data_IF_920162879547
#
_entry.id   IF_920162879547
#
_cell.length_a   1.000
_cell.length_b   1.000
_cell.length_c   1.000
_cell.angle_alpha   90.00
_cell.angle_beta   90.00
_cell.angle_gamma   90.00
#
_symmetry.space_group_name_H-M   'P 1'
#
loop_
_entity.id
_entity.type
_entity.pdbx_description
1 polymer ?
#
# COMPACT_ATOMS: atom_id res chain seq x y z
N UNK A 1 6.64 12.15 -32.86
CA UNK A 1 7.99 12.14 -32.04
C UNK A 1 7.61 13.22 -30.71
N UNK A 2 6.97 14.38 -30.71
CA UNK A 2 6.55 15.53 -29.76
C UNK A 2 5.68 14.64 -28.47
N UNK A 3 4.50 13.52 -28.59
CA UNK A 3 4.10 12.95 -28.41
C UNK A 3 4.27 12.06 -27.16
N UNK A 4 5.38 11.54 -27.73
CA UNK A 4 6.10 10.43 -26.79
C UNK A 4 7.01 10.62 -25.92
N UNK A 5 7.40 11.98 -26.35
CA UNK A 5 8.68 12.82 -25.16
C UNK A 5 7.23 13.34 -24.38
N UNK A 6 6.72 13.76 -24.33
CA UNK A 6 5.82 13.90 -23.34
C UNK A 6 4.87 13.32 -22.15
N UNK A 7 4.54 12.19 -23.26
CA UNK A 7 4.39 10.75 -22.41
C UNK A 7 5.39 10.19 -21.47
N UNK A 8 6.45 9.93 -22.18
CA UNK A 8 7.71 9.61 -21.38
C UNK A 8 8.48 10.28 -20.19
N UNK A 9 8.03 11.52 -20.12
CA UNK A 9 8.36 13.06 -19.23
C UNK A 9 7.20 12.63 -17.88
N UNK A 10 5.65 12.46 -18.42
CA UNK A 10 4.56 11.83 -17.64
C UNK A 10 4.95 11.04 -16.88
N UNK A 11 5.21 10.00 -17.38
CA UNK A 11 5.51 8.43 -16.72
C UNK A 11 6.70 8.48 -15.78
N UNK A 12 7.73 9.99 -16.33
CA UNK A 12 9.13 9.90 -15.27
C UNK A 12 8.47 10.42 -13.93
N UNK A 13 7.00 10.83 -13.73
CA UNK A 13 6.72 12.01 -12.75
C UNK A 13 5.45 11.65 -12.41
N UNK A 14 4.96 10.73 -12.06
CA UNK A 14 3.87 9.89 -11.46
C UNK A 14 4.73 10.14 -9.96
N UNK A 15 3.04 9.98 -9.40
CA UNK A 15 2.55 10.15 -7.83
C UNK A 15 1.75 8.84 -7.80
N UNK A 16 2.32 7.89 -6.81
CA UNK A 16 1.67 6.65 -5.73
C UNK A 16 0.51 7.10 -5.06
N UNK A 17 0.00 6.72 -5.24
CA UNK A 17 -1.24 6.15 -4.05
C UNK A 17 -3.01 6.50 -3.89
N UNK A 18 -3.64 6.36 -3.47
CA UNK A 18 -4.97 6.70 -3.32
C UNK A 18 -5.74 7.64 -2.59
N UNK A 19 -5.81 8.87 -2.32
CA UNK A 19 -6.05 10.11 -1.58
C UNK A 19 -7.56 9.63 -1.46
N UNK A 20 -7.78 8.75 0.25
CA UNK A 20 -9.39 8.71 0.30
C UNK A 20 -10.58 10.12 0.11
N UNK A 21 -9.87 11.16 0.16
CA UNK A 21 -10.49 12.37 -0.36
C UNK A 21 -11.21 12.00 -1.48
N UNK A 22 -10.76 11.70 -2.62
CA UNK A 22 -10.94 11.45 -3.86
C UNK A 22 -11.67 10.23 -4.22
N UNK A 23 -12.17 9.35 -2.91
CA UNK A 23 -13.28 8.32 -3.13
C UNK A 23 -15.04 9.04 -3.32
N UNK A 24 -14.75 10.10 -2.56
CA UNK A 24 -16.21 10.91 -2.34
C UNK A 24 -16.37 12.21 -3.09
N UNK A 25 -17.76 12.05 -3.93
CA UNK A 25 -17.75 13.32 -4.22
C UNK A 25 -17.42 14.45 -3.18
N UNK A 26 -17.06 15.55 -3.81
CA UNK A 26 -16.60 16.67 -3.56
C UNK A 26 -17.21 17.54 -2.70
N UNK A 27 -18.49 17.50 -2.29
CA UNK A 27 -19.94 18.27 -1.90
C UNK A 27 -20.02 17.45 -0.69
N UNK A 28 -19.54 15.91 -0.68
CA UNK A 28 -19.83 15.41 0.44
C UNK A 28 -19.55 15.84 2.04
N UNK A 29 -19.65 15.86 2.94
CA UNK A 29 -19.51 16.10 4.00
C UNK A 29 -17.78 15.24 4.55
N UNK A 30 -17.91 13.87 4.04
CA UNK A 30 -16.55 13.27 4.34
C UNK A 30 -15.51 13.29 3.52
N UNK A 31 -15.44 14.35 2.14
CA UNK A 31 -14.63 14.86 2.12
C UNK A 31 -13.83 15.96 2.82
N UNK A 32 -14.46 16.51 3.52
CA UNK A 32 -14.38 17.66 4.72
C UNK A 32 -13.42 17.46 5.57
N UNK A 33 -13.85 16.02 6.41
CA UNK A 33 -13.22 14.96 7.75
C UNK A 33 -12.36 14.80 6.59
N UNK A 34 -12.18 14.16 6.28
CA UNK A 34 -11.03 13.61 5.50
C UNK A 34 -9.30 14.60 5.42
N UNK A 35 -10.29 15.88 4.99
CA UNK A 35 -8.67 17.15 4.57
C UNK A 35 -8.49 17.39 6.46
N UNK A 36 -9.66 17.48 7.35
CA UNK A 36 -9.47 17.98 8.90
C UNK A 36 -8.82 16.87 9.54
N UNK A 37 -8.72 15.58 9.08
CA UNK A 37 -8.00 14.63 9.34
C UNK A 37 -6.58 14.29 9.47
N UNK A 38 -6.11 14.99 8.03
CA UNK A 38 -4.47 15.67 7.79
C UNK A 38 -4.33 15.93 8.83
N UNK A 39 -4.97 17.23 9.54
CA UNK A 39 -4.17 17.69 10.79
C UNK A 39 -4.27 16.81 11.88
N UNK A 40 -5.14 15.82 12.24
CA UNK A 40 -4.48 14.49 13.53
C UNK A 40 -3.74 13.57 13.38
N UNK A 41 -3.50 13.29 11.72
CA UNK A 41 -2.37 12.85 11.20
C UNK A 41 -0.75 13.20 11.49
N UNK A 42 -0.80 14.40 12.25
CA UNK A 42 0.71 15.39 12.45
C UNK A 42 1.09 14.76 13.81
N UNK A 43 0.07 14.51 14.61
CA UNK A 43 -0.07 13.94 16.36
C UNK A 43 -1.34 13.20 15.73
N UNK A 44 -0.74 11.38 15.60
CA UNK A 44 -2.16 10.58 15.36
C UNK A 44 -1.92 9.56 16.01
N UNK A 45 -2.50 8.69 15.54
CA UNK A 45 -3.69 7.31 16.35
C UNK A 45 -2.53 6.28 16.74
N UNK A 46 -3.01 5.66 17.46
CA UNK A 46 -2.09 4.47 18.22
C UNK A 46 -1.60 3.31 17.53
N UNK A 47 -0.11 3.33 17.23
CA UNK A 47 -0.15 1.69 17.07
C UNK A 47 0.55 0.50 18.04
N UNK A 48 -0.48 -0.51 17.96
CA UNK A 48 -0.79 -1.52 18.79
C UNK A 48 0.93 -2.47 18.54
N UNK A 49 1.79 -2.80 19.25
CA UNK A 49 2.88 -3.60 18.80
C UNK A 49 2.56 -5.24 20.08
N UNK A 50 2.12 -5.90 19.33
CA UNK A 50 1.92 -7.46 20.30
C UNK A 50 3.08 -8.40 20.39
N UNK A 51 3.34 -8.69 21.27
CA UNK A 51 4.47 -9.53 21.64
C UNK A 51 3.82 -10.94 22.24
N UNK A 52 4.36 -12.20 21.71
CA UNK A 52 3.67 -13.05 21.27
C UNK A 52 3.89 -14.22 22.08
N UNK A 53 5.46 -14.29 22.49
CA UNK A 53 6.42 -14.63 23.20
C UNK A 53 6.78 -13.97 24.04
N UNK A 54 6.43 -13.53 25.02
CA UNK A 54 7.21 -12.35 26.02
C UNK A 54 8.13 -13.03 26.48
N UNK A 55 8.94 -11.86 26.98
CA UNK A 55 10.30 -12.35 27.29
C UNK A 55 10.02 -12.79 29.06
N UNK A 56 11.27 -13.81 30.09
CA UNK A 56 10.24 -13.39 31.19
C UNK A 56 11.17 -12.64 32.09
N UNK A 57 10.24 -11.38 32.75
CA UNK A 57 10.40 -10.86 33.51
C UNK A 57 11.04 -10.98 35.00
N UNK A 58 11.58 -11.88 34.94
CA UNK A 58 12.46 -12.33 36.36
C UNK A 58 13.71 -12.01 36.43
N UNK A 59 14.17 -12.37 34.65
CA UNK A 59 15.48 -12.31 34.11
C UNK A 59 15.85 -11.10 34.43
N UNK A 60 17.03 -9.97 34.33
CA UNK A 60 17.23 -8.69 34.32
C UNK A 60 17.62 -8.41 32.85
N UNK A 61 18.50 -9.69 32.21
CA UNK A 61 18.74 -9.27 30.66
C UNK A 61 17.47 -9.13 29.96
N UNK A 62 16.80 -9.90 29.86
CA UNK A 62 15.34 -10.22 29.15
C UNK A 62 14.52 -9.26 29.25
N UNK A 63 14.56 -8.07 30.37
CA UNK A 63 13.85 -6.81 30.54
C UNK A 63 14.92 -6.07 29.93
N UNK A 64 15.89 -6.15 30.14
CA UNK A 64 16.72 -5.12 29.57
C UNK A 64 16.57 -5.06 28.08
N UNK A 65 16.34 -6.32 27.43
CA UNK A 65 16.21 -6.54 25.97
C UNK A 65 14.47 -6.31 25.84
N UNK A 66 13.79 -6.21 26.23
CA UNK A 66 12.21 -5.79 26.13
C UNK A 66 12.37 -4.08 26.39
N UNK A 67 13.48 -3.69 27.22
CA UNK A 67 13.01 -2.19 26.99
C UNK A 67 14.08 -1.32 25.95
N UNK A 68 15.12 -2.40 25.13
CA UNK A 68 15.45 -1.61 24.07
C UNK A 68 14.55 -2.37 22.97
N UNK A 69 13.78 -3.11 23.11
CA UNK A 69 12.71 -3.32 22.22
C UNK A 69 11.61 -1.98 21.86
N UNK A 70 11.14 -1.24 23.54
CA UNK A 70 10.19 -0.41 23.11
C UNK A 70 11.62 1.09 22.74
N UNK A 71 12.24 1.25 23.13
CA UNK A 71 13.37 2.14 22.86
C UNK A 71 13.31 2.22 21.19
N UNK A 72 13.74 1.18 20.70
CA UNK A 72 13.90 1.23 19.11
C UNK A 72 12.58 1.32 18.64
N UNK A 73 11.22 1.33 18.89
CA UNK A 73 10.05 1.88 18.59
C UNK A 73 10.30 3.42 18.78
N UNK A 74 10.42 3.87 19.93
CA UNK A 74 10.39 5.08 20.50
C UNK A 74 11.36 5.96 19.66
N UNK A 75 12.36 5.42 19.08
CA UNK A 75 13.30 6.38 18.71
C UNK A 75 13.12 6.16 16.71
N UNK A 76 11.93 6.72 16.78
CA UNK A 76 11.65 6.48 15.07
C UNK A 76 11.47 8.04 14.48
N UNK A 77 11.60 7.65 13.20
CA UNK A 77 10.62 9.23 12.91
C UNK A 77 9.36 9.35 12.93
N UNK A 78 8.65 8.44 12.89
CA UNK A 78 7.27 7.92 12.73
C UNK A 78 6.66 7.35 14.14
N UNK A 79 7.06 7.63 14.93
CA UNK A 79 6.68 7.30 16.17
C UNK A 79 7.12 8.46 17.22
N UNK A 80 5.94 8.55 18.04
CA UNK A 80 6.49 9.74 19.54
C UNK A 80 7.31 9.01 20.48
N UNK A 81 8.30 9.47 20.40
CA UNK A 81 9.00 8.96 22.03
C UNK A 81 8.36 8.48 22.81
N UNK A 82 9.16 8.40 24.29
CA UNK A 82 8.51 7.99 25.61
C UNK A 82 7.56 8.11 26.07
N UNK A 83 6.96 9.79 25.60
CA UNK A 83 5.69 10.52 25.80
C UNK A 83 4.83 10.16 25.42
N UNK A 84 4.63 9.34 24.34
CA UNK A 84 3.50 8.66 23.25
C UNK A 84 3.19 7.08 23.67
N UNK A 85 4.42 6.40 24.69
CA UNK A 85 4.22 5.50 24.68
C UNK A 85 2.81 4.44 25.71
N UNK A 86 1.79 4.13 25.40
CA UNK A 86 1.13 3.56 26.80
C UNK A 86 1.81 2.03 26.77
N UNK A 87 2.16 1.61 28.57
CA UNK A 87 3.09 0.06 28.45
C UNK A 87 2.72 -0.13 29.87
N UNK A 88 2.30 -0.78 30.42
CA UNK A 88 1.50 -1.49 31.63
C UNK A 88 3.37 -1.22 32.48
N UNK A 89 4.21 -2.47 31.57
CA UNK A 89 5.50 -1.92 32.46
C UNK A 89 5.92 -1.08 33.17
N UNK A 90 5.92 0.03 32.21
CA UNK A 90 6.43 1.23 32.50
C UNK A 90 5.86 1.61 33.53
N UNK A 91 4.71 1.70 33.81
CA UNK A 91 3.72 2.36 34.69
C UNK A 91 4.03 2.05 35.97
N UNK A 92 4.24 0.28 35.67
CA UNK A 92 4.46 -0.51 37.11
C UNK A 92 6.02 -0.54 37.40
N UNK A 93 7.33 -0.24 36.87
CA UNK A 93 8.36 0.77 36.82
C UNK A 93 8.03 1.75 37.85
N UNK A 94 7.49 2.79 37.35
CA UNK A 94 6.98 3.96 38.15
C UNK A 94 6.54 3.85 39.36
N UNK A 95 5.44 2.91 39.46
CA UNK A 95 5.03 2.62 41.00
C UNK A 95 5.93 1.90 41.83
N UNK A 96 6.90 1.20 41.17
CA UNK A 96 7.81 0.29 42.45
C UNK A 96 8.90 1.49 42.63
N UNK A 97 8.99 2.43 41.80
CA UNK A 97 10.15 3.63 42.36
C UNK A 97 9.79 4.63 43.27
N UNK A 98 8.35 4.88 43.29
CA UNK A 98 7.62 6.02 43.92
C UNK A 98 7.29 4.92 45.26
N UNK A 99 7.43 3.61 45.19
CA UNK A 99 7.32 2.82 46.85
C UNK A 99 9.14 2.93 47.48
N UNK A 100 9.67 3.12 46.64
CA UNK A 100 11.39 2.79 47.05
C UNK A 100 11.58 1.30 47.17
N UNK A 101 10.75 0.99 46.36
CA UNK A 101 11.05 -1.00 46.66
C UNK A 101 12.07 -1.39 45.72
N UNK A 102 13.22 -2.55 46.54
CA UNK A 102 14.08 -3.13 45.93
C UNK A 102 13.68 -3.53 45.00
N UNK A 103 14.32 -4.16 43.53
CA UNK A 103 14.35 -4.34 41.92
C UNK A 103 14.77 -5.80 42.66
N UNK A 104 13.91 -6.97 43.38
CA UNK A 104 14.67 -8.01 43.39
C UNK A 104 14.17 -8.92 42.38
N UNK A 105 14.87 -9.87 41.29
CA UNK A 105 14.69 -10.78 40.51
C UNK A 105 13.98 -12.00 41.00
N UNK A 106 12.71 -12.30 41.52
CA UNK A 106 12.05 -13.05 42.47
C UNK A 106 10.61 -12.55 41.19
N UNK A 107 9.90 -13.77 41.28
CA UNK A 107 8.50 -14.14 40.73
C UNK A 107 7.61 -13.31 41.32
N UNK A 108 7.42 -13.30 42.77
CA UNK A 108 6.77 -12.58 43.83
C UNK A 108 6.72 -11.20 42.89
N UNK A 109 7.66 -10.34 42.52
CA UNK A 109 7.85 -8.87 42.18
C UNK A 109 7.31 -9.47 40.70
N UNK A 110 7.65 -9.91 39.53
CA UNK A 110 7.42 -9.46 38.30
C UNK A 110 6.05 -10.43 37.95
N UNK A 111 5.64 -11.66 38.88
CA UNK A 111 4.53 -12.15 37.95
C UNK A 111 3.11 -11.74 39.17
N UNK A 112 3.44 -12.32 40.41
CA UNK A 112 2.63 -11.97 41.46
C UNK A 112 2.41 -10.64 41.50
N UNK A 113 2.96 -9.71 42.09
CA UNK A 113 2.77 -8.02 42.51
C UNK A 113 2.48 -7.66 41.62
N UNK A 114 2.50 -7.68 40.56
CA UNK A 114 2.22 -7.32 38.98
C UNK A 114 1.29 -7.46 39.13
N UNK A 115 0.62 -8.42 38.66
CA UNK A 115 -1.21 -9.33 38.60
C UNK A 115 -1.87 -8.18 40.30
N UNK A 116 -1.58 -8.56 40.92
CA UNK A 116 -2.20 -7.45 42.17
C UNK A 116 -2.38 -6.11 41.96
N UNK A 117 -1.33 -5.80 41.72
CA UNK A 117 -1.17 -4.38 41.16
C UNK A 117 -1.99 -4.11 40.04
N UNK A 118 -2.22 -4.58 38.85
CA UNK A 118 -3.31 -4.36 37.88
C UNK A 118 -3.89 -4.51 38.49
N UNK A 119 -4.89 -5.44 39.41
CA UNK A 119 -5.56 -5.77 39.89
C UNK A 119 -6.32 -4.65 40.94
N UNK A 120 -5.56 -4.11 41.72
CA UNK A 120 -5.99 -3.22 42.75
C UNK A 120 -5.72 -1.74 42.15
N UNK A 121 -5.40 -1.25 41.18
CA UNK A 121 -4.62 0.11 41.05
C UNK A 121 -6.08 0.68 39.54
N UNK A 122 -6.55 -0.04 39.31
CA UNK A 122 -7.77 -0.05 38.19
C UNK A 122 -7.04 -0.24 36.98
N UNK A 123 -5.63 -0.63 36.61
CA UNK A 123 -5.43 -1.27 36.00
C UNK A 123 -6.04 -2.23 35.18
N UNK A 124 -6.45 -3.44 35.80
CA UNK A 124 -6.78 -3.90 35.55
C UNK A 124 -8.10 -3.81 34.00
N UNK A 125 -8.82 -2.53 34.29
CA UNK A 125 -9.22 -1.93 33.20
C UNK A 125 -8.75 -1.54 32.22
N UNK A 126 -7.89 -0.80 32.14
CA UNK A 126 -7.25 -0.54 31.13
C UNK A 126 -6.15 -0.82 30.19
N UNK A 127 -5.87 -2.37 30.91
CA UNK A 127 -4.90 -3.21 30.16
C UNK A 127 -5.62 -4.81 29.98
N UNK A 128 -6.91 -4.45 30.14
CA UNK A 128 -7.56 -6.43 30.59
C UNK A 128 -7.42 -6.74 29.11
N UNK A 129 -7.41 -5.64 28.20
CA UNK A 129 -7.42 -6.19 26.75
C UNK A 129 -5.62 -6.31 26.06
N UNK A 130 -5.07 -5.96 26.88
CA UNK A 130 -3.94 -6.17 26.33
C UNK A 130 -2.58 -7.12 27.04
N UNK A 131 -3.04 -8.05 27.85
CA UNK A 131 -2.75 -8.58 28.69
C UNK A 131 -2.94 -10.12 28.78
N UNK A 132 -2.39 -10.94 27.71
CA UNK A 132 -3.36 -12.75 28.19
C UNK A 132 -2.42 -12.98 28.90
N UNK A 133 -2.66 -13.36 30.36
CA UNK A 133 -1.52 -14.58 31.49
C UNK A 133 -1.96 -15.58 31.34
N UNK A 134 -1.47 -17.00 31.72
CA UNK A 134 -2.11 -18.27 31.75
C UNK A 134 -2.47 -18.36 33.22
N UNK A 135 -3.92 -18.87 33.75
CA UNK A 135 -4.63 -18.42 35.21
C UNK A 135 -3.90 -19.12 36.32
N UNK A 136 -3.24 -20.96 35.57
CA UNK A 136 -2.40 -21.42 36.76
C UNK A 136 -1.02 -21.33 36.61
N UNK A 137 -0.49 -20.88 35.71
CA UNK A 137 0.90 -20.77 35.96
C UNK A 137 1.16 -18.82 36.55
N UNK A 138 -0.08 -18.42 36.69
CA UNK A 138 0.35 -16.89 36.43
C UNK A 138 1.63 -16.01 35.60
N UNK A 139 1.90 -17.04 34.37
CA UNK A 139 2.89 -16.29 33.40
C UNK A 139 1.96 -15.76 32.48
N UNK A 140 2.92 -14.64 32.23
CA UNK A 140 2.76 -13.82 30.94
C UNK A 140 2.89 -14.62 29.72
N UNK A 141 1.33 -14.87 28.67
CA UNK A 141 1.60 -15.73 27.58
C UNK A 141 1.61 -14.30 26.19
N UNK A 142 1.13 -13.47 26.26
CA UNK A 142 1.23 -12.29 25.59
C UNK A 142 0.94 -11.15 26.17
N UNK A 143 1.54 -10.15 25.53
CA UNK A 143 0.92 -8.67 25.84
C UNK A 143 1.40 -7.84 24.65
N UNK A 144 0.51 -6.41 24.66
CA UNK A 144 0.77 -5.33 23.73
C UNK A 144 1.05 -4.25 24.16
N UNK A 145 1.89 -3.30 23.71
CA UNK A 145 1.98 -1.67 24.47
C UNK A 145 1.57 -0.77 22.77
N UNK A 146 1.22 0.11 23.84
CA UNK A 146 0.69 1.28 21.98
C UNK A 146 1.77 2.43 22.52
N UNK A 147 1.95 2.90 20.58
CA UNK A 147 2.77 4.06 20.61
C UNK A 147 2.07 4.96 19.57
N UNK A 148 2.00 5.92 20.22
CA UNK A 148 1.76 7.12 19.43
C UNK A 148 2.25 7.04 18.14
N UNK A 149 1.88 7.46 16.89
CA UNK A 149 2.47 7.75 15.66
C UNK A 149 2.55 9.53 15.19
N UNK A 150 3.43 9.41 14.51
CA UNK A 150 3.36 11.04 14.18
C UNK A 150 3.89 11.06 12.74
N UNK A 151 3.52 12.10 12.02
CA UNK A 151 3.93 12.97 10.62
C UNK A 151 3.72 11.66 9.71
N UNK A 152 2.65 11.36 9.57
CA UNK A 152 2.38 10.19 8.44
C UNK A 152 0.57 10.41 8.29
N UNK A 153 1.15 12.35 7.43
CA UNK A 153 0.13 12.78 6.69
C UNK A 153 -0.35 11.80 4.67
N UNK A 154 0.82 11.59 4.20
CA UNK A 154 0.83 11.40 2.73
C UNK A 154 0.92 9.56 2.71
N UNK A 155 -0.02 8.91 2.11
CA UNK A 155 0.37 7.54 1.66
C UNK A 155 1.84 7.13 1.49
N UNK A 156 2.29 7.71 1.26
CA UNK A 156 3.70 7.46 0.87
C UNK A 156 5.03 7.09 2.20
N UNK A 157 4.32 8.26 3.21
CA UNK A 157 4.66 8.18 4.71
C UNK A 157 4.15 6.65 4.97
N UNK A 158 2.52 6.80 5.47
CA UNK A 158 2.40 5.12 5.90
C UNK A 158 3.01 3.77 5.29
N UNK A 159 3.16 4.02 3.76
CA UNK A 159 3.34 3.00 3.28
C UNK A 159 5.80 3.02 3.94
N UNK A 160 6.15 4.01 4.04
CA UNK A 160 7.31 3.80 4.72
C UNK A 160 7.25 3.64 6.15
N UNK A 161 6.40 4.15 6.92
CA UNK A 161 6.49 3.96 8.45
C UNK A 161 6.16 2.43 8.83
N UNK A 162 5.15 1.86 8.22
CA UNK A 162 4.75 0.50 8.21
C UNK A 162 6.35 -0.40 7.52
N UNK A 163 6.74 -0.24 6.61
CA UNK A 163 7.93 -0.86 5.88
C UNK A 163 9.22 -1.22 7.27
N UNK A 164 9.24 0.72 7.77
CA UNK A 164 9.92 0.38 8.27
C UNK A 164 9.93 -0.14 10.04
N UNK A 165 8.85 -0.21 10.40
CA UNK A 165 8.63 -0.72 11.94
C UNK A 165 8.30 -2.08 11.75
N UNK A 166 8.17 -2.75 10.78
CA UNK A 166 8.44 -4.21 10.47
C UNK A 166 9.89 -4.58 10.51
N UNK A 167 9.91 -3.72 9.77
CA UNK A 167 12.26 -4.04 9.88
C UNK A 167 12.32 -3.87 11.28
N UNK A 168 11.89 -3.28 12.30
CA UNK A 168 12.07 -2.96 13.61
C UNK A 168 11.92 -4.65 14.49
N UNK A 169 10.49 -4.88 13.74
CA UNK A 169 10.02 -6.68 14.29
C UNK A 169 10.94 -7.71 14.08
N UNK A 170 11.75 -7.50 12.73
CA UNK A 170 12.22 -8.42 11.96
C UNK A 170 13.19 -8.66 12.57
N UNK A 171 13.92 -7.64 12.87
CA UNK A 171 15.52 -7.42 14.20
C UNK A 171 15.11 -8.32 15.09
N UNK A 172 14.60 -7.76 16.10
CA UNK A 172 14.13 -8.50 17.25
C UNK A 172 14.57 -9.93 17.62
N UNK A 173 14.82 -10.32 18.75
CA UNK A 173 15.07 -11.66 19.29
C UNK A 173 13.25 -12.38 19.45
N UNK A 174 12.97 -11.72 20.02
CA UNK A 174 11.11 -11.83 20.45
C UNK A 174 10.38 -12.24 19.45
N UNK A 175 9.22 -12.52 19.21
CA UNK A 175 7.92 -13.15 18.47
C UNK A 175 7.01 -11.27 18.22
N UNK A 176 7.40 -10.67 17.75
CA UNK A 176 6.85 -9.14 18.18
C UNK A 176 5.90 -8.89 16.47
N UNK A 177 4.70 -8.36 16.89
CA UNK A 177 3.90 -8.07 15.46
C UNK A 177 3.27 -6.66 16.17
N UNK A 178 3.43 -5.63 14.73
CA UNK A 178 2.58 -4.57 15.01
C UNK A 178 1.04 -4.74 13.94
N UNK A 179 0.35 -3.82 14.78
CA UNK A 179 -1.08 -3.62 14.58
C UNK A 179 -1.50 -2.23 14.37
N UNK A 180 -2.13 -1.66 13.12
CA UNK A 180 -2.54 -0.41 12.87
C UNK A 180 -3.48 -0.59 12.00
N UNK A 181 -4.83 0.58 12.31
CA UNK A 181 -5.88 0.63 11.20
C UNK A 181 -5.69 1.09 9.61
N UNK A 182 -4.73 1.47 9.52
CA UNK A 182 -4.50 1.91 8.58
C UNK A 182 -3.17 0.88 7.69
N UNK A 183 -2.51 -0.02 8.41
CA UNK A 183 -1.72 -0.77 7.70
C UNK A 183 -2.03 -1.51 6.40
N UNK A 184 -3.48 -1.96 6.34
CA UNK A 184 -4.05 -2.76 5.14
C UNK A 184 -3.63 -2.16 3.94
N UNK A 185 -4.06 -0.43 3.88
CA UNK A 185 -4.32 0.01 2.92
C UNK A 185 -2.62 0.56 2.72
N UNK A 186 -1.88 0.56 3.68
CA UNK A 186 -0.19 0.76 2.89
C UNK A 186 0.02 -0.61 2.72
N UNK A 187 -0.39 -1.24 2.81
CA UNK A 187 0.52 -3.00 2.38
C UNK A 187 -0.24 -2.97 0.81
N UNK A 188 -1.69 -2.19 0.36
CA UNK A 188 -2.24 -2.20 -1.12
C UNK A 188 -1.10 -1.22 -1.78
N UNK A 189 -0.52 0.06 -0.96
CA UNK A 189 0.29 0.60 -1.73
C UNK A 189 1.19 -0.17 -2.20
N UNK A 190 2.19 -0.42 -0.96
CA UNK A 190 3.44 -1.55 -1.46
C UNK A 190 3.20 -2.36 -2.27
N UNK A 191 2.02 -3.48 -3.09
CA UNK A 191 1.92 -4.05 -3.35
C UNK A 191 1.35 -3.60 -5.20
N UNK A 192 1.32 -2.77 -5.07
CA UNK A 192 0.07 -1.49 -6.48
C UNK A 192 1.76 -1.40 -7.41
N UNK A 193 2.66 -1.00 -6.88
CA UNK A 193 3.29 -0.66 -8.12
C UNK A 193 3.99 -1.74 -9.10
N UNK A 194 5.03 -2.83 -7.76
CA UNK A 194 5.54 -3.80 -8.58
C UNK A 194 4.70 -4.62 -9.49
N UNK A 195 2.94 -4.96 -9.19
CA UNK A 195 2.01 -5.48 -9.16
C UNK A 195 1.72 -4.88 -10.77
N UNK A 196 1.68 -3.59 -11.36
CA UNK A 196 1.67 -2.82 -11.92
C UNK A 196 2.58 -3.17 -13.25
N UNK A 197 3.85 -2.73 -13.02
CA UNK A 197 5.56 -3.59 -14.14
C UNK A 197 5.17 -4.14 -14.07
N UNK A 198 4.67 -5.64 -13.51
CA UNK A 198 4.74 -6.84 -13.72
C UNK A 198 3.81 -7.25 -14.43
N UNK A 199 2.07 -6.78 -14.30
CA UNK A 199 1.25 -6.70 -15.21
C UNK A 199 1.21 -6.68 -16.30
N UNK A 200 1.69 -5.14 -16.64
CA UNK A 200 2.19 -4.66 -18.11
C UNK A 200 3.11 -5.32 -18.60
N UNK A 201 4.12 -5.97 -18.30
CA UNK A 201 5.32 -6.31 -19.03
C UNK A 201 4.75 -7.91 -19.13
N UNK A 202 4.45 -8.87 -18.47
CA UNK A 202 3.31 -10.01 -19.06
C UNK A 202 2.17 -9.77 -20.05
N UNK A 203 0.91 -8.46 -20.05
CA UNK A 203 0.18 -8.35 -20.65
C UNK A 203 0.99 -7.63 -22.06
N UNK A 204 2.28 -6.81 -22.18
CA UNK A 204 2.94 -6.71 -23.56
C UNK A 204 3.37 -8.02 -24.42
N UNK A 205 3.96 -8.74 -23.44
CA UNK A 205 4.28 -10.26 -24.01
C UNK A 205 3.20 -10.90 -24.48
N UNK A 206 2.25 -11.26 -24.00
CA UNK A 206 0.86 -12.06 -24.47
C UNK A 206 0.93 -11.25 -25.65
N UNK A 207 1.01 -10.57 -25.58
CA UNK A 207 0.16 -9.61 -26.80
C UNK A 207 1.31 -9.70 -28.09
N UNK A 208 2.47 -9.52 -27.71
CA UNK A 208 3.29 -9.56 -28.83
C UNK A 208 3.29 -11.11 -29.03
N UNK A 209 2.95 -11.88 -28.15
CA UNK A 209 3.11 -13.79 -28.75
C UNK A 209 1.69 -13.44 -29.82
N UNK A 210 0.55 -13.19 -29.35
CA UNK A 210 -0.87 -13.33 -30.04
C UNK A 210 -0.42 -12.31 -31.57
N UNK A 211 0.02 -11.52 -31.53
CA UNK A 211 0.65 -10.44 -33.08
C UNK A 211 1.41 -11.51 -33.81
N UNK A 212 2.19 -12.29 -33.17
CA UNK A 212 3.10 -13.30 -34.18
C UNK A 212 2.30 -14.31 -34.25
N UNK A 213 1.59 -14.40 -33.90
CA UNK A 213 0.64 -16.03 -33.96
C UNK A 213 -0.52 -15.25 -35.38
N UNK A 214 -0.97 -14.71 -35.08
CA UNK A 214 -1.94 -13.97 -35.80
C UNK A 214 -1.83 -13.49 -37.67
N UNK A 215 -0.13 -12.85 -37.32
CA UNK A 215 -0.38 -11.91 -38.56
C UNK A 215 1.18 -12.90 -39.31
N UNK A 216 0.90 -13.32 -39.99
CA UNK A 216 2.19 -13.71 -40.95
C UNK A 216 3.10 -13.18 -41.69
N UNK A 217 3.35 -11.76 -41.89
CA UNK A 217 4.60 -11.06 -41.94
C UNK A 217 5.24 -10.77 -40.66
N UNK A 218 5.83 -10.84 -40.36
CA UNK A 218 7.05 -10.54 -39.35
C UNK A 218 7.53 -9.05 -39.01
N UNK A 219 7.56 -8.39 -40.11
CA UNK A 219 8.21 -7.07 -40.21
C UNK A 219 6.87 -6.03 -39.65
N UNK A 220 5.45 -6.04 -40.17
CA UNK A 220 4.00 -5.76 -39.57
C UNK A 220 4.12 -6.02 -38.62
N UNK A 221 4.02 -7.56 -37.88
CA UNK A 221 4.19 -7.52 -36.44
C UNK A 221 4.65 -6.83 -35.49
N UNK A 222 6.01 -6.04 -35.85
CA UNK A 222 7.29 -5.54 -35.16
C UNK A 222 6.15 -3.79 -35.22
N UNK A 223 6.01 -3.58 -36.06
CA UNK A 223 5.57 -2.61 -36.22
C UNK A 223 4.15 -2.38 -34.99
N UNK A 224 3.23 -3.14 -35.09
CA UNK A 224 2.22 -2.98 -34.26
C UNK A 224 2.59 -3.06 -33.10
N UNK A 225 3.72 -4.24 -32.38
CA UNK A 225 3.89 -3.88 -31.27
C UNK A 225 4.61 -2.53 -30.56
N UNK A 226 5.79 -2.07 -31.59
CA UNK A 226 5.60 -0.77 -31.67
C UNK A 226 4.51 0.27 -31.34
N UNK A 227 3.71 0.18 -31.78
CA UNK A 227 2.36 0.79 -32.00
C UNK A 227 1.56 1.02 -30.97
N UNK A 228 1.52 -0.19 -30.13
CA UNK A 228 0.83 -0.68 -28.52
C UNK A 228 1.54 -0.15 -27.76
N UNK A 229 3.30 -0.31 -27.75
CA UNK A 229 3.78 0.15 -26.15
C UNK A 229 3.74 1.69 -26.62
N UNK A 230 3.81 2.49 -27.80
CA UNK A 230 3.36 3.65 -27.55
C UNK A 230 1.96 4.24 -26.95
N UNK A 231 1.35 3.47 -27.33
CA UNK A 231 -0.16 3.98 -26.97
C UNK A 231 0.01 3.61 -25.25
N UNK A 232 0.07 2.35 -24.95
CA UNK A 232 0.68 2.32 -23.45
C UNK A 232 1.28 3.24 -22.58
N UNK A 233 2.36 3.78 -22.91
CA UNK A 233 3.25 4.94 -22.65
C UNK A 233 2.75 5.82 -22.64
N UNK A 234 1.94 6.17 -23.88
CA UNK A 234 0.83 7.14 -23.37
C UNK A 234 -0.20 7.22 -22.75
N UNK A 235 -0.54 6.67 -22.52
CA UNK A 235 -2.21 6.13 -21.76
C UNK A 235 -1.71 6.77 -20.36
N UNK A 236 -0.59 5.75 -20.13
CA UNK A 236 0.16 6.28 -18.47
C UNK A 236 0.91 7.45 -18.01
N UNK A 237 1.52 7.92 -19.40
CA UNK A 237 1.96 9.34 -19.45
C UNK A 237 1.01 10.63 -19.23
N UNK A 238 0.00 10.40 -19.93
CA UNK A 238 -0.77 11.43 -19.44
C UNK A 238 -1.65 11.40 -18.67
N UNK A 239 -2.23 9.95 -17.93
CA UNK A 239 -2.72 10.21 -16.67
C UNK A 239 -2.08 11.19 -15.59
N UNK A 240 -0.83 11.01 -15.49
CA UNK A 240 -0.27 12.20 -14.81
C UNK A 240 -0.53 13.41 -14.68
N UNK A 241 -0.17 14.08 -16.21
CA UNK A 241 -0.28 14.90 -16.32
C UNK A 241 -1.85 15.65 -15.78
N UNK A 242 -3.22 14.85 -15.81
CA UNK A 242 -4.74 14.73 -15.27
C UNK A 242 -4.38 14.61 -13.74
N UNK A 243 -2.62 14.55 -13.13
CA UNK A 243 -3.29 14.86 -11.60
C UNK A 243 -4.04 13.32 -11.03
N UNK A 244 -4.30 12.39 -11.94
CA UNK A 244 -4.17 11.07 -11.75
C UNK A 244 -3.11 10.21 -11.18
N UNK A 245 -2.91 9.71 -9.81
CA UNK A 245 -2.30 8.96 -9.05
C UNK A 245 -2.23 7.56 -9.68
N UNK A 246 -0.95 6.83 -9.38
CA UNK A 246 -1.12 5.38 -9.84
C UNK A 246 -1.79 4.79 -8.57
N UNK A 247 -2.71 4.20 -8.88
CA UNK A 247 -3.82 3.46 -7.61
C UNK A 247 -4.24 1.95 -8.27
N UNK A 248 -4.77 0.84 -7.44
CA UNK A 248 -5.88 -0.06 -7.62
C UNK A 248 -6.41 0.16 -9.34
N UNK A 249 -7.84 1.14 -9.11
CA UNK A 249 -8.29 1.78 -9.80
C UNK A 249 -7.27 1.94 -11.22
N UNK A 250 -6.24 2.65 -11.53
CA UNK A 250 -5.91 3.51 -12.34
C UNK A 250 -4.77 1.61 -12.86
N UNK A 251 -4.43 1.50 -12.02
CA UNK A 251 -4.16 -0.36 -12.68
C UNK A 251 -4.74 -0.79 -13.33
N UNK A 252 -6.23 -1.26 -13.08
CA UNK A 252 -7.00 -2.05 -13.96
C UNK A 252 -7.21 -0.94 -15.29
N UNK A 253 -7.12 -0.03 -15.03
CA UNK A 253 -7.41 1.25 -16.33
C UNK A 253 -5.92 1.11 -17.39
N UNK A 254 -5.35 1.28 -16.79
CA UNK A 254 -4.25 1.13 -17.77
C UNK A 254 -4.62 -0.44 -18.57
N UNK A 255 -4.49 -1.50 -17.98
CA UNK A 255 -4.63 -2.98 -18.72
C UNK A 255 -5.83 -3.10 -19.39
N UNK A 256 -6.56 -2.48 -19.06
CA UNK A 256 -8.04 -2.23 -19.95
C UNK A 256 -7.71 -1.36 -21.28
N UNK A 257 -7.18 -0.42 -21.07
CA UNK A 257 -6.63 0.46 -21.84
C UNK A 257 -5.20 -0.54 -23.36
N UNK A 258 -4.38 -1.41 -22.52
CA UNK A 258 -3.83 -1.88 -23.27
C UNK A 258 -4.52 -3.18 -24.15
N UNK A 259 -5.71 -3.86 -23.53
CA UNK A 259 -6.31 -4.56 -24.27
C UNK A 259 -7.21 -4.28 -25.47
N UNK A 260 -7.69 -2.54 -25.21
CA UNK A 260 -8.24 -2.07 -26.21
C UNK A 260 -7.31 -1.50 -27.30
N UNK A 261 -6.21 -1.59 -27.07
CA UNK A 261 -5.15 -0.60 -27.75
C UNK A 261 -4.96 -1.53 -28.76
N UNK A 262 -5.14 -3.50 -28.87
CA UNK A 262 -4.42 -4.63 -29.56
C UNK A 262 -5.53 -4.61 -30.25
N UNK A 263 -6.75 -4.70 -29.68
CA UNK A 263 -8.17 -5.14 -30.24
C UNK A 263 -8.44 -4.06 -31.53
N UNK A 264 -7.96 -3.01 -31.15
CA UNK A 264 -8.10 -2.14 -32.47
C UNK A 264 -6.90 -2.28 -33.40
N UNK A 265 -5.87 -2.30 -32.90
CA UNK A 265 -4.96 -2.77 -33.58
C UNK A 265 -4.66 -4.01 -34.62
N UNK A 266 -4.98 -5.44 -34.21
CA UNK A 266 -4.90 -6.76 -34.89
C UNK A 266 -6.31 -6.83 -35.79
N UNK A 267 -7.62 -5.76 -35.41
CA UNK A 267 -8.16 -5.68 -36.84
C UNK A 267 -7.83 -5.00 -37.77
N UNK A 268 -7.11 -3.58 -37.88
CA UNK A 268 -7.12 -3.01 -38.83
C UNK A 268 -5.49 -3.88 -39.56
N UNK A 269 -4.61 -4.49 -38.43
CA UNK A 269 -3.77 -5.55 -39.35
C UNK A 269 -4.45 -6.34 -40.41
N UNK A 270 -5.23 -6.99 -39.61
CA UNK A 270 -6.00 -8.29 -40.50
C UNK A 270 -6.83 -7.77 -41.48
N UNK A 271 -7.54 -6.87 -41.74
CA UNK A 271 -7.82 -6.05 -42.85
C UNK A 271 -6.61 -5.67 -44.07
N UNK A 272 -5.70 -5.24 -43.16
CA UNK A 272 -4.24 -4.70 -44.15
C UNK A 272 -4.08 -5.91 -44.88
N UNK A 273 -3.71 -7.35 -44.25
CA UNK A 273 -3.29 -8.38 -44.80
C UNK A 273 -4.04 -8.81 -45.81
N UNK A 274 -5.06 -9.02 -45.39
CA UNK A 274 -6.40 -9.44 -46.42
C UNK A 274 -6.25 -8.82 -47.20
N UNK A 275 -6.18 -7.55 -47.33
CA UNK A 275 -6.95 -6.69 -48.79
C UNK A 275 -5.87 -6.92 -49.71
N UNK A 276 -6.18 -7.09 -51.06
CA UNK A 276 -5.40 -7.14 -52.03
C UNK A 276 -5.32 -5.90 -52.59
N UNK A 277 -4.13 -5.61 -53.58
CA UNK A 277 -3.57 -4.49 -53.92
C UNK A 277 -1.91 -4.29 -53.59
N UNK A 278 -1.32 -2.88 -54.20
CA UNK A 278 -0.33 -2.33 -53.56
C UNK A 278 0.06 -2.00 -52.19
N UNK A 279 0.66 -1.56 -51.48
CA UNK A 279 1.06 -1.09 -50.55
C UNK A 279 -0.26 -0.53 -49.91
N UNK A 280 -0.08 1.26 -50.98
CA UNK A 280 -1.41 1.95 -50.37
C UNK A 280 -2.59 1.58 -50.47
N UNK A 281 -3.14 1.21 -51.75
CA UNK A 281 -4.54 0.75 -52.01
C UNK A 281 -4.98 0.17 -50.68
N UNK A 282 -3.98 -1.40 -50.43
CA UNK A 282 -4.23 -1.92 -49.10
C UNK A 282 -4.73 -1.13 -47.91
N UNK A 283 -3.89 -0.04 -47.47
CA UNK A 283 -3.90 0.62 -46.59
C UNK A 283 -5.23 1.24 -46.84
N UNK A 284 -5.57 2.18 -48.05
CA UNK A 284 -6.83 2.60 -48.05
C UNK A 284 -8.08 1.73 -47.87
N UNK A 285 -7.76 0.59 -48.36
CA UNK A 285 -9.17 -0.37 -48.42
C UNK A 285 -9.44 -0.61 -46.98
N UNK A 286 -7.94 -0.91 -46.26
CA UNK A 286 -8.06 -1.49 -44.74
C UNK A 286 -8.93 -0.57 -43.76
N UNK A 287 -8.97 0.64 -44.16
CA UNK A 287 -8.74 2.19 -43.34
C UNK A 287 -10.42 2.23 -43.91
N UNK A 288 -10.76 2.02 -45.43
CA UNK A 288 -12.47 2.14 -46.19
C UNK A 288 -13.35 1.35 -45.14
N UNK A 289 -12.96 0.03 -44.74
CA UNK A 289 -13.66 -1.04 -44.33
C UNK A 289 -13.75 -0.71 -42.35
N UNK A 290 -12.34 -0.53 -42.50
CA UNK A 290 -12.66 -0.50 -40.30
C UNK A 290 -12.43 0.37 -40.08
N UNK A 291 -12.32 1.90 -41.08
CA UNK A 291 -12.12 3.25 -39.96
C UNK A 291 -13.72 3.32 -39.45
N UNK A 292 -14.77 2.98 -39.87
CA UNK A 292 -16.06 3.59 -39.68
C UNK A 292 -16.53 2.58 -38.35
N UNK A 293 -16.43 1.53 -38.66
CA UNK A 293 -16.47 0.90 -37.28
C UNK A 293 -16.28 1.45 -36.41
N UNK A 294 -14.62 1.10 -36.20
CA UNK A 294 -13.85 1.65 -35.15
C UNK A 294 -14.19 2.85 -34.72
N UNK A 295 -14.14 4.09 -35.18
CA UNK A 295 -14.52 5.46 -35.36
C UNK A 295 -16.40 5.18 -34.18
N UNK A 296 -17.43 4.04 -34.45
CA UNK A 296 -18.55 3.94 -33.74
C UNK A 296 -17.92 3.35 -32.44
N UNK A 297 -16.96 2.49 -32.69
CA UNK A 297 -16.49 1.95 -31.33
C UNK A 297 -16.03 2.59 -30.22
N UNK A 298 -14.95 3.68 -30.62
CA UNK A 298 -14.60 4.84 -29.93
C UNK A 298 -15.81 5.55 -29.20
N UNK A 299 -16.98 6.21 -30.37
CA UNK A 299 -17.54 6.84 -29.64
C UNK A 299 -18.77 6.20 -28.82
N UNK A 300 -19.26 5.20 -28.82
CA UNK A 300 -19.47 4.11 -28.17
C UNK A 300 -19.55 4.12 -26.77
N UNK A 301 -17.86 3.83 -26.60
CA UNK A 301 -17.19 3.80 -25.32
C UNK A 301 -17.28 4.92 -24.73
N UNK A 302 -16.95 6.09 -25.28
CA UNK A 302 -16.71 7.51 -24.65
C UNK A 302 -18.27 7.94 -24.32
N UNK A 303 -19.60 7.70 -24.52
CA UNK A 303 -20.53 7.90 -24.62
C UNK A 303 -21.10 7.03 -22.95
N UNK A 304 -20.55 6.02 -23.33
CA UNK A 304 -21.21 4.83 -22.05
C UNK A 304 -19.89 5.52 -21.07
N UNK A 305 -18.62 5.95 -20.70
CA UNK A 305 -18.15 6.49 -20.21
C UNK A 305 -19.05 7.56 -19.26
N UNK A 306 -19.32 8.65 -20.05
CA UNK A 306 -20.08 9.99 -19.80
C UNK A 306 -21.49 9.61 -19.06
N UNK A 307 -22.31 8.66 -19.35
CA UNK A 307 -23.74 8.20 -18.25
C UNK A 307 -22.89 7.56 -16.98
N UNK A 308 -21.68 6.92 -16.76
CA UNK A 308 -21.74 6.04 -15.54
C UNK A 308 -20.89 6.84 -14.52
N UNK A 309 -20.85 8.84 -14.89
CA UNK A 309 -20.12 9.75 -14.17
C UNK A 309 -21.42 10.53 -13.96
#
# INVERSE_FOLDING_TARGET
MFYIVVAVMGAINFREGLEPSHLVTGDHYIAKYFQDMKLFWKMGPQLHVAIQSPPNLTDPIQREQLMALVRSFENTEYTMGREGTVFFFLEYLNYLDQLNAELENTDRIWNQKLLSWLKYTGGSNQWETDIVFNKDTKAFTAYRFQIAMKNIIEPNQHKLAAKMLREICDTQPFQVEIYHEAFPFADQYLIILPSTYRNVLISLMVMTVIAFLLIPSIPSAVLIVISIVSICTGVFGYMTFWGVNLDAVSMISIIMSIGFAVDLSAHIVYAFVTAHGDTRERVIGALEHLGWPIFQVGHSYLFYIKQGT
#
